data_IF_382880498597
#
_entry.id   IF_382880498597
#
_cell.length_a   1.000
_cell.length_b   1.000
_cell.length_c   1.000
_cell.angle_alpha   90.00
_cell.angle_beta   90.00
_cell.angle_gamma   90.00
#
_symmetry.space_group_name_H-M   'P 1'
#
loop_
_entity.id
_entity.type
_entity.pdbx_description
1 polymer ?
#
# COMPACT_ATOMS: atom_id res chain seq x y z
N UNK A 1 0.55 -35.96 43.23
CA UNK A 1 -0.35 -35.01 42.05
C UNK A 1 -1.20 -35.83 41.28
N UNK A 2 -2.28 -35.02 41.59
CA UNK A 2 -3.64 -35.89 40.49
C UNK A 2 -3.21 -35.18 39.37
N UNK A 3 -2.75 -36.16 38.34
CA UNK A 3 -2.83 -35.44 36.88
C UNK A 3 -4.33 -35.98 36.45
N UNK A 4 -5.04 -35.30 36.30
CA UNK A 4 -6.10 -35.20 35.77
C UNK A 4 -6.43 -35.38 34.33
N UNK A 5 -6.68 -36.31 33.45
CA UNK A 5 -6.67 -35.79 31.80
C UNK A 5 -7.43 -34.57 31.27
N UNK A 6 -7.03 -33.95 30.68
CA UNK A 6 -7.63 -32.25 30.56
C UNK A 6 -8.63 -33.23 29.39
N UNK A 7 -10.03 -32.25 30.38
CA UNK A 7 -11.17 -32.53 29.97
C UNK A 7 -11.01 -31.97 28.11
N UNK A 8 -11.48 -32.39 26.98
CA UNK A 8 -11.58 -32.00 25.88
C UNK A 8 -12.83 -31.07 25.80
N UNK A 9 -13.40 -30.63 25.44
CA UNK A 9 -14.58 -29.49 24.85
C UNK A 9 -14.61 -29.04 23.66
N UNK A 10 -15.82 -29.17 22.57
CA UNK A 10 -15.96 -29.29 20.95
C UNK A 10 -16.30 -27.83 21.40
N UNK A 11 -16.04 -26.71 20.52
CA UNK A 11 -16.46 -25.39 20.26
C UNK A 11 -16.41 -24.94 18.94
N UNK A 12 -17.58 -24.71 18.85
CA UNK A 12 -18.17 -24.01 17.28
C UNK A 12 -17.27 -22.49 17.29
N UNK A 13 -16.33 -22.16 16.10
CA UNK A 13 -15.40 -21.46 15.76
C UNK A 13 -15.53 -21.04 14.42
N UNK A 14 -15.15 -19.53 13.95
CA UNK A 14 -15.56 -19.01 12.73
C UNK A 14 -14.99 -19.64 11.85
N UNK A 15 -14.87 -19.85 10.18
CA UNK A 15 -14.30 -20.29 9.43
C UNK A 15 -13.02 -19.36 9.21
N UNK A 16 -13.28 -18.43 9.54
CA UNK A 16 -12.16 -17.37 9.51
C UNK A 16 -10.92 -17.72 10.29
N UNK A 17 -11.41 -17.42 12.00
CA UNK A 17 -10.28 -17.55 12.77
C UNK A 17 -9.59 -19.33 12.79
N UNK A 18 -10.06 -20.24 12.25
CA UNK A 18 -9.59 -21.43 11.88
C UNK A 18 -9.01 -21.67 10.55
N UNK A 19 -9.31 -20.58 10.15
CA UNK A 19 -8.00 -20.70 8.14
C UNK A 19 -6.50 -19.84 8.87
N UNK A 20 -6.96 -18.74 10.00
CA UNK A 20 -5.75 -17.94 10.58
C UNK A 20 -4.93 -18.65 11.16
N UNK A 21 -5.68 -20.36 11.92
CA UNK A 21 -4.76 -20.88 13.05
C UNK A 21 -4.20 -21.31 11.91
N UNK A 22 -4.43 -22.08 10.86
CA UNK A 22 -3.98 -22.95 10.09
C UNK A 22 -2.95 -22.48 9.31
N UNK A 23 -3.10 -21.59 8.95
CA UNK A 23 -1.93 -20.89 8.29
C UNK A 23 -0.56 -20.42 9.23
N UNK A 24 -0.82 -20.22 10.70
CA UNK A 24 -0.02 -19.91 11.68
C UNK A 24 0.61 -21.51 12.34
N UNK A 25 0.25 -21.99 12.10
CA UNK A 25 -0.25 -23.35 12.54
C UNK A 25 0.66 -24.19 11.63
N UNK A 26 1.09 -24.12 10.39
CA UNK A 26 1.70 -25.05 9.51
C UNK A 26 3.16 -24.14 9.65
N UNK A 27 3.17 -23.14 9.52
CA UNK A 27 4.69 -22.17 9.81
C UNK A 27 5.20 -22.84 11.49
N UNK A 28 4.43 -23.07 12.29
CA UNK A 28 4.90 -23.32 13.18
C UNK A 28 5.38 -24.73 13.50
N UNK A 29 4.86 -25.48 12.61
CA UNK A 29 4.58 -27.56 12.55
C UNK A 29 3.75 -27.64 14.29
N UNK A 30 2.78 -27.06 14.30
CA UNK A 30 1.73 -27.22 15.45
C UNK A 30 0.46 -27.61 14.60
N UNK A 31 -0.47 -28.38 15.72
CA UNK A 31 -1.98 -28.20 15.37
C UNK A 31 -2.95 -27.24 15.61
N UNK A 32 -3.78 -26.93 14.79
CA UNK A 32 -4.53 -25.98 14.65
C UNK A 32 -5.19 -25.16 15.93
N UNK A 33 -5.57 -26.79 16.63
CA UNK A 33 -5.95 -26.32 18.37
C UNK A 33 -4.96 -25.75 19.41
N UNK A 34 -3.51 -26.50 18.78
CA UNK A 34 -2.67 -26.10 20.35
C UNK A 34 -1.91 -24.48 19.40
N UNK A 35 -2.35 -24.01 18.19
CA UNK A 35 -1.70 -22.53 17.73
C UNK A 35 -3.34 -21.97 18.73
N UNK A 36 -4.34 -21.92 18.59
CA UNK A 36 -5.42 -21.17 19.59
C UNK A 36 -5.45 -21.10 20.72
N UNK A 37 -4.89 -22.27 21.43
CA UNK A 37 -4.52 -22.31 22.79
C UNK A 37 -2.77 -21.29 23.17
N UNK A 38 -2.33 -21.16 21.86
CA UNK A 38 -1.13 -20.66 22.56
C UNK A 38 -1.77 -19.14 22.38
N UNK A 39 -2.67 -18.75 21.12
CA UNK A 39 -2.83 -17.29 21.40
C UNK A 39 -3.90 -16.75 22.67
N UNK A 40 -4.35 -17.55 22.70
CA UNK A 40 -5.32 -17.21 24.22
C UNK A 40 -4.36 -17.20 25.76
N UNK A 41 -3.29 -18.13 25.09
CA UNK A 41 -2.27 -17.99 26.81
C UNK A 41 -1.85 -16.57 26.43
N UNK A 42 -1.26 -16.19 25.07
CA UNK A 42 -0.42 -15.01 24.51
C UNK A 42 -1.05 -13.78 25.50
N UNK A 43 -2.64 -13.74 24.90
CA UNK A 43 -3.70 -12.93 25.14
C UNK A 43 -3.70 -12.73 26.52
N UNK A 44 -3.61 -13.62 27.82
CA UNK A 44 -4.08 -13.26 29.11
C UNK A 44 -2.40 -12.93 29.69
N UNK A 45 -1.44 -13.56 29.16
CA UNK A 45 -0.24 -13.04 29.42
C UNK A 45 -0.11 -11.54 29.28
N UNK A 46 -0.09 -10.63 27.99
CA UNK A 46 -0.38 -9.55 27.62
C UNK A 46 -1.25 -8.61 28.90
N UNK A 47 -2.22 -9.40 28.91
CA UNK A 47 -3.27 -8.61 29.68
C UNK A 47 -2.52 -8.40 31.35
N UNK A 48 -1.68 -10.04 31.87
CA UNK A 48 -1.09 -9.34 33.29
C UNK A 48 0.07 -9.22 33.30
N UNK A 49 0.71 -8.53 31.91
CA UNK A 49 2.08 -7.64 31.49
C UNK A 49 1.24 -6.09 31.32
N UNK A 50 0.11 -5.54 31.81
CA UNK A 50 -0.94 -4.47 31.71
C UNK A 50 -1.10 -4.01 30.64
N UNK A 51 -1.02 -4.78 29.42
CA UNK A 51 -2.29 -4.40 28.29
C UNK A 51 -4.10 -4.22 28.56
N UNK A 52 -4.43 -3.51 28.67
CA UNK A 52 -5.42 -3.06 29.33
C UNK A 52 -6.68 -3.50 27.78
N UNK A 53 -7.77 -4.44 28.46
CA UNK A 53 -8.83 -4.74 27.33
C UNK A 53 -9.07 -3.75 26.67
N UNK A 54 -9.20 -2.15 26.89
CA UNK A 54 -9.48 -1.10 26.26
C UNK A 54 -8.73 -0.87 25.06
N UNK A 55 -7.31 -1.40 25.57
CA UNK A 55 -6.02 -0.97 24.62
C UNK A 55 -5.69 -1.96 23.20
N UNK A 56 -6.27 -3.08 23.96
CA UNK A 56 -6.45 -4.70 23.13
C UNK A 56 -7.75 -4.42 22.28
N UNK A 57 -8.87 -3.79 22.33
CA UNK A 57 -9.94 -3.37 21.37
C UNK A 57 -9.70 -2.31 20.61
N UNK A 58 -8.73 -1.25 21.01
CA UNK A 58 -8.13 0.03 20.13
C UNK A 58 -7.54 -0.77 18.88
N UNK A 59 -6.33 -1.44 19.60
CA UNK A 59 -5.73 -2.33 18.52
C UNK A 59 -6.01 -3.48 17.80
N UNK A 60 -6.75 -4.40 18.11
CA UNK A 60 -7.68 -5.15 17.30
C UNK A 60 -8.51 -3.98 16.11
N UNK A 61 -9.30 -3.09 16.61
CA UNK A 61 -9.86 -1.83 15.34
C UNK A 61 -8.54 -1.22 14.72
N UNK A 62 -7.49 -1.04 14.80
CA UNK A 62 -6.67 -0.24 14.24
C UNK A 62 -5.93 -1.51 13.19
N UNK A 63 -6.00 -2.48 13.50
CA UNK A 63 -5.70 -3.97 12.45
C UNK A 63 -6.44 -4.43 11.42
N UNK A 64 -8.17 -3.97 12.19
CA UNK A 64 -8.52 -4.36 10.91
C UNK A 64 -9.47 -3.51 10.31
N UNK A 65 -8.51 -2.23 10.45
CA UNK A 65 -8.93 -1.17 9.42
C UNK A 65 -7.76 -0.71 8.62
N UNK A 66 -6.54 -1.39 9.10
CA UNK A 66 -5.35 -1.49 8.54
C UNK A 66 -5.67 -2.89 7.46
N UNK A 67 -6.33 -3.44 7.64
CA UNK A 67 -6.80 -4.41 6.66
C UNK A 67 -7.67 -4.16 5.39
N UNK A 68 -8.89 -2.96 5.94
CA UNK A 68 -9.44 -2.25 5.02
C UNK A 68 -8.63 -1.26 4.00
N UNK A 69 -7.67 -0.94 4.46
CA UNK A 69 -7.18 0.30 3.86
C UNK A 69 -5.89 -0.91 3.29
N UNK A 70 -6.33 -1.42 1.91
CA UNK A 70 -5.33 -1.63 1.04
C UNK A 70 -4.48 0.00 0.42
N UNK A 71 -3.53 -0.41 1.20
CA UNK A 71 -2.37 0.64 1.17
C UNK A 71 -2.87 1.61 -0.73
N UNK A 72 -3.39 2.95 -0.45
CA UNK A 72 -2.92 3.58 -1.86
C UNK A 72 -1.51 3.73 -1.75
N UNK A 73 -1.08 3.42 -3.03
CA UNK A 73 0.60 3.49 -3.25
C UNK A 73 0.81 4.74 -2.65
N UNK A 74 1.73 4.86 -2.06
CA UNK A 74 2.47 5.56 -1.64
C UNK A 74 2.68 6.66 -2.21
N UNK A 75 2.11 8.12 -2.23
CA UNK A 75 2.58 8.74 -3.41
C UNK A 75 3.79 8.59 -3.49
N UNK A 76 4.26 8.87 -4.59
CA UNK A 76 5.45 8.71 -5.54
C UNK A 76 5.87 9.59 -4.65
N UNK A 77 7.33 9.28 -3.64
CA UNK A 77 8.39 10.35 -3.09
C UNK A 77 8.64 11.22 -4.65
N UNK A 78 8.08 12.34 -4.97
CA UNK A 78 8.87 13.36 -6.02
C UNK A 78 9.53 13.66 -5.78
N UNK A 79 10.99 13.49 -6.44
CA UNK A 79 12.17 13.83 -5.85
C UNK A 79 11.75 15.40 -6.15
N UNK A 80 13.28 16.14 -5.39
CA UNK A 80 13.36 17.64 -5.61
C UNK A 80 13.63 18.25 -6.64
N UNK A 81 14.13 17.70 -7.12
CA UNK A 81 14.50 17.64 -8.85
C UNK A 81 13.36 17.80 -9.62
N UNK A 82 12.56 16.73 -9.38
CA UNK A 82 11.34 16.46 -10.44
C UNK A 82 10.07 17.50 -9.95
N UNK A 83 10.30 18.22 -8.69
CA UNK A 83 9.27 19.10 -8.34
C UNK A 83 9.85 20.68 -8.91
N UNK A 84 10.98 20.74 -8.63
CA UNK A 84 11.72 21.71 -9.24
C UNK A 84 11.28 21.97 -11.16
N UNK A 85 11.58 20.79 -11.66
CA UNK A 85 11.15 20.90 -13.28
C UNK A 85 10.07 20.70 -13.50
N UNK A 86 9.25 20.51 -12.72
CA UNK A 86 7.47 20.53 -12.85
C UNK A 86 6.99 22.42 -12.64
N UNK A 87 7.87 22.68 -11.67
CA UNK A 87 7.62 24.46 -11.65
C UNK A 87 7.79 25.14 -12.46
N UNK A 88 9.04 24.24 -13.22
CA UNK A 88 10.34 25.03 -13.88
C UNK A 88 9.36 24.92 -15.13
N UNK A 89 8.51 24.24 -15.91
CA UNK A 89 7.41 24.05 -16.84
C UNK A 89 6.03 24.69 -16.65
N UNK A 90 6.06 25.04 -15.53
CA UNK A 90 4.36 25.64 -15.30
C UNK A 90 4.54 27.01 -15.28
N UNK A 91 5.97 27.19 -14.86
CA UNK A 91 6.47 28.97 -14.96
C UNK A 91 6.21 29.33 -16.72
N UNK A 92 6.68 28.56 -17.57
CA UNK A 92 7.40 28.75 -18.76
C UNK A 92 5.80 28.35 -19.80
N UNK A 93 4.99 27.88 -19.60
CA UNK A 93 3.93 27.66 -19.81
C UNK A 93 2.58 28.87 -19.59
N UNK A 94 2.74 29.74 -18.17
CA UNK A 94 2.27 30.55 -17.84
C UNK A 94 3.15 31.88 -18.66
N UNK A 95 4.30 31.87 -18.98
CA UNK A 95 4.84 33.17 -19.66
C UNK A 95 4.75 33.31 -21.15
N UNK A 96 3.61 32.41 -21.63
CA UNK A 96 3.93 31.85 -23.25
C UNK A 96 5.05 32.16 -23.91
N UNK A 97 5.63 31.54 -23.62
CA UNK A 97 7.33 30.96 -24.21
C UNK A 97 7.20 29.87 -24.86
N UNK A 98 6.27 28.88 -24.62
CA UNK A 98 6.10 27.88 -24.82
C UNK A 98 5.14 27.85 -26.15
N UNK A 99 4.37 28.83 -26.81
CA UNK A 99 3.68 29.18 -27.18
C UNK A 99 4.53 29.96 -28.49
N UNK A 100 5.05 30.84 -28.50
CA UNK A 100 6.06 31.55 -28.91
C UNK A 100 6.70 30.74 -29.49
N UNK A 101 7.44 29.71 -29.01
CA UNK A 101 8.39 28.78 -29.66
C UNK A 101 7.78 27.94 -30.47
N UNK A 102 6.38 27.62 -30.20
CA UNK A 102 6.10 26.86 -30.97
C UNK A 102 5.60 27.71 -32.30
N UNK A 103 4.91 28.99 -32.28
CA UNK A 103 4.99 29.85 -33.77
C UNK A 103 6.31 29.37 -34.41
N UNK A 104 7.16 30.10 -33.76
CA UNK A 104 8.40 30.06 -34.55
C UNK A 104 8.76 28.89 -35.58
N UNK A 105 8.27 27.59 -34.34
CA UNK A 105 8.93 26.51 -35.35
C UNK A 105 7.84 26.12 -36.64
N UNK A 106 6.47 26.41 -36.12
CA UNK A 106 5.42 26.53 -37.16
C UNK A 106 6.29 26.83 -38.63
N UNK A 107 6.57 28.21 -38.15
CA UNK A 107 6.62 29.35 -39.36
C UNK A 107 8.35 28.87 -40.34
N UNK A 108 8.84 28.15 -39.19
CA UNK A 108 10.48 27.52 -39.44
C UNK A 108 10.17 26.43 -40.91
N UNK A 109 8.91 25.38 -39.88
CA UNK A 109 8.58 24.61 -41.09
C UNK A 109 7.87 24.61 -42.11
N UNK A 110 7.26 25.90 -41.78
CA UNK A 110 6.50 26.30 -43.40
C UNK A 110 7.34 27.01 -44.38
N UNK A 111 8.21 27.48 -43.96
CA UNK A 111 9.35 27.97 -45.05
C UNK A 111 10.25 27.18 -45.25
N UNK A 112 10.68 25.72 -44.58
CA UNK A 112 11.65 25.20 -45.13
C UNK A 112 10.58 23.91 -46.26
N UNK A 113 9.14 23.51 -46.17
CA UNK A 113 8.00 23.00 -46.57
C UNK A 113 8.37 23.59 -48.25
N UNK A 114 8.56 25.02 -48.31
CA UNK A 114 7.89 25.76 -49.08
C UNK A 114 9.19 25.34 -50.43
N UNK A 115 10.48 25.89 -49.76
CA UNK A 115 11.48 25.81 -50.41
C UNK A 115 11.94 24.38 -51.02
N UNK A 116 10.93 23.27 -50.45
CA UNK A 116 11.50 21.78 -50.73
C UNK A 116 10.36 22.03 -52.17
N UNK A 117 9.29 22.49 -52.29
CA UNK A 117 8.19 22.20 -53.16
C UNK A 117 9.44 23.08 -54.32
N UNK A 118 9.84 24.43 -54.49
CA UNK A 118 10.22 24.77 -55.17
C UNK A 118 11.38 24.50 -55.98
N UNK A 119 12.50 22.94 -55.20
CA UNK A 119 13.33 22.64 -56.03
C UNK A 119 13.33 21.42 -56.50
N UNK A 120 11.92 21.38 -56.55
CA UNK A 120 11.36 20.07 -57.18
C UNK A 120 10.59 20.29 -58.78
N UNK A 121 10.69 21.61 -58.94
CA UNK A 121 9.59 22.01 -59.93
C UNK A 121 10.63 23.20 -60.98
N UNK A 122 11.99 22.77 -60.68
CA UNK A 122 12.81 23.24 -61.96
C UNK A 122 13.83 22.28 -62.47
#
# INVERSE_FOLDING_TARGET
MSDSPPAFISVKLSAGIVGQAREAAHTMRRSVASQIEYWATLGKALEAAGLTTSDSHALIARQERATYHVTPPAAPKVSMELEDLQAHVLALAKSGALSARAEDAVAANKTRGTRSKSRKAA
#
